data_IF_535893335369
#
_entry.id   IF_535893335369
#
_cell.length_a   1.000
_cell.length_b   1.000
_cell.length_c   1.000
_cell.angle_alpha   90.00
_cell.angle_beta   90.00
_cell.angle_gamma   90.00
#
_symmetry.space_group_name_H-M   'P 1'
#
loop_
_entity.id
_entity.type
_entity.pdbx_description
1 polymer ?
#
# COMPACT_ATOMS: atom_id res chain seq x y z
N UNK A 1 -13.03 -4.42 -17.92
CA UNK A 1 -11.96 -5.22 -17.17
C UNK A 1 -11.17 -4.36 -16.85
N UNK A 2 -10.60 -4.78 -15.37
CA UNK A 2 -9.67 -3.78 -14.56
C UNK A 2 -8.35 -3.79 -15.35
N UNK A 3 -7.57 -2.53 -14.84
CA UNK A 3 -6.46 -2.85 -15.23
C UNK A 3 -5.15 -2.10 -14.30
N UNK A 4 -3.85 -2.46 -14.92
CA UNK A 4 -2.87 -2.72 -13.72
C UNK A 4 -3.06 -1.01 -12.85
N UNK A 5 -3.51 0.09 -13.48
CA UNK A 5 -3.88 1.18 -12.47
C UNK A 5 -4.50 1.50 -11.76
N UNK A 6 -5.71 0.73 -11.71
CA UNK A 6 -7.03 0.51 -11.12
C UNK A 6 -6.87 -0.52 -9.95
N UNK A 7 -5.59 -1.15 -9.91
CA UNK A 7 -5.15 -2.26 -9.11
C UNK A 7 -4.01 -1.15 -8.34
N UNK A 8 -2.90 -0.55 -8.70
CA UNK A 8 -2.11 0.48 -7.58
C UNK A 8 -2.79 1.60 -7.17
N UNK A 9 -4.02 2.37 -7.36
CA UNK A 9 -5.01 3.43 -6.93
C UNK A 9 -5.27 2.19 -5.82
N UNK A 10 -6.29 1.56 -5.99
CA UNK A 10 -6.95 0.69 -4.75
C UNK A 10 -5.38 0.25 -3.43
N UNK A 11 -4.50 0.01 -3.92
CA UNK A 11 -3.18 -0.52 -3.67
C UNK A 11 -3.16 0.60 -2.87
N UNK A 12 -2.98 2.30 -2.75
CA UNK A 12 -2.92 3.81 -2.28
C UNK A 12 -4.03 3.87 -1.47
N UNK A 13 -5.15 3.23 -2.10
CA UNK A 13 -6.07 3.77 -0.79
C UNK A 13 -6.14 3.08 0.53
N UNK A 14 -5.91 1.64 0.25
CA UNK A 14 -5.17 0.78 1.42
C UNK A 14 -4.74 1.28 2.24
N UNK A 15 -3.36 1.39 1.50
CA UNK A 15 -1.93 2.01 2.80
C UNK A 15 -2.42 3.32 3.35
N UNK A 16 -2.87 4.10 2.62
CA UNK A 16 -3.61 5.21 3.17
C UNK A 16 -4.18 5.12 4.40
N UNK A 17 -5.04 4.43 3.79
CA UNK A 17 -6.06 3.82 5.18
C UNK A 17 -5.61 3.17 6.33
N UNK A 18 -4.59 2.38 6.17
CA UNK A 18 -3.33 1.55 7.27
C UNK A 18 -2.78 2.99 7.75
N UNK A 19 -2.18 3.59 7.08
CA UNK A 19 -1.72 5.31 7.94
C UNK A 19 -2.21 5.55 9.06
N UNK A 20 -3.90 6.09 8.70
CA UNK A 20 -4.59 6.99 8.79
C UNK A 20 -5.09 5.88 10.31
N UNK A 21 -5.49 4.49 10.33
CA UNK A 21 -6.00 4.31 11.86
C UNK A 21 -5.10 4.25 12.81
N UNK A 22 -3.67 3.82 12.10
CA UNK A 22 -2.26 3.75 12.94
C UNK A 22 -1.64 4.95 13.57
N UNK A 23 -1.94 5.86 12.99
CA UNK A 23 -1.53 7.34 13.13
C UNK A 23 -1.40 8.02 14.56
N UNK A 24 -0.64 7.90 15.63
CA UNK A 24 -0.06 8.27 16.99
C UNK A 24 -0.83 6.64 17.66
N UNK A 25 -0.60 5.94 16.96
CA UNK A 25 -1.14 4.30 17.77
C UNK A 25 0.55 3.75 17.87
N UNK A 26 0.30 3.01 19.01
CA UNK A 26 1.29 2.01 19.71
C UNK A 26 1.05 0.54 18.96
N UNK A 27 1.96 -0.16 19.37
CA UNK A 27 1.69 -1.49 19.34
C UNK A 27 0.44 -2.28 20.29
N UNK A 28 0.22 -1.66 21.78
CA UNK A 28 -0.36 -2.03 22.72
C UNK A 28 -1.96 -1.46 22.53
N UNK A 29 -2.13 -0.47 21.95
CA UNK A 29 -2.88 0.02 21.45
C UNK A 29 -3.90 -0.30 20.42
N UNK A 30 -3.35 -1.23 19.78
CA UNK A 30 -3.47 -2.00 18.41
C UNK A 30 -3.90 -3.54 19.11
N UNK A 31 -2.90 -4.18 20.02
CA UNK A 31 -2.75 -5.14 20.95
C UNK A 31 -4.55 -5.10 21.42
N UNK A 32 -4.68 -3.98 21.80
CA UNK A 32 -6.04 -3.85 22.99
C UNK A 32 -7.13 -4.00 22.10
N UNK A 33 -7.65 -3.50 20.65
CA UNK A 33 -8.69 -2.88 19.93
C UNK A 33 -8.53 -4.60 19.17
N UNK A 34 -9.58 -5.14 19.15
CA UNK A 34 -10.28 -5.68 18.52
C UNK A 34 -10.62 -5.59 16.79
N UNK A 35 -10.99 -4.54 17.18
CA UNK A 35 -11.89 -3.61 15.96
C UNK A 35 -10.85 -2.45 14.92
N UNK A 36 -9.67 -2.89 16.04
CA UNK A 36 -8.27 -2.17 15.09
C UNK A 36 -7.67 -3.50 14.29
N UNK A 37 -7.42 -4.30 14.99
CA UNK A 37 -6.68 -5.37 14.42
C UNK A 37 -7.30 -5.86 13.37
N UNK A 38 -8.78 -6.24 13.30
CA UNK A 38 -9.57 -6.35 12.25
C UNK A 38 -9.84 -5.35 11.28
N UNK A 39 -10.12 -4.23 11.25
CA UNK A 39 -9.62 -3.15 10.27
C UNK A 39 -8.14 -3.12 9.50
N UNK A 40 -7.07 -3.48 10.42
CA UNK A 40 -5.86 -3.48 10.11
C UNK A 40 -5.87 -4.87 8.88
N UNK A 41 -6.13 -5.74 9.73
CA UNK A 41 -6.12 -7.46 8.21
C UNK A 41 -6.77 -7.19 7.16
N UNK A 42 -8.17 -6.14 7.54
CA UNK A 42 -8.99 -6.72 6.51
C UNK A 42 -7.85 -5.49 5.24
N UNK A 43 -6.99 -4.08 5.62
CA UNK A 43 -6.87 -3.18 4.75
C UNK A 43 -5.50 -4.32 3.87
N UNK A 44 -4.60 -5.20 4.91
CA UNK A 44 -3.89 -5.99 4.28
C UNK A 44 -3.98 -7.27 3.39
N UNK A 45 -5.00 -7.36 3.52
CA UNK A 45 -5.70 -8.49 2.50
C UNK A 45 -5.84 -7.73 1.16
N UNK A 46 -6.43 -6.00 0.88
CA UNK A 46 -6.79 -5.61 0.13
C UNK A 46 -5.16 -5.42 -0.67
N UNK A 47 -4.32 -4.81 0.02
CA UNK A 47 -3.31 -4.33 0.14
C UNK A 47 -2.45 -5.78 -0.93
N UNK A 48 -2.75 -6.96 -0.50
CA UNK A 48 -1.69 -7.97 -0.94
C UNK A 48 -2.99 -8.68 -1.97
N UNK A 49 -3.97 -8.58 -2.34
CA UNK A 49 -5.09 -8.80 -3.75
C UNK A 49 -4.46 -7.52 -4.49
N UNK A 50 -4.19 -6.67 -4.53
CA UNK A 50 -4.04 -4.72 -5.70
C UNK A 50 -2.52 -5.65 -5.51
N UNK A 51 -1.97 -5.96 -5.13
CA UNK A 51 -0.41 -6.66 -5.59
C UNK A 51 -0.51 -7.62 -6.82
N UNK A 52 -1.27 -8.34 -6.31
CA UNK A 52 -1.16 -10.23 -6.43
C UNK A 52 -1.80 -9.78 -8.04
N UNK A 53 -2.69 -8.90 -8.17
CA UNK A 53 -3.68 -8.89 -9.57
C UNK A 53 -2.70 -7.73 -10.70
N UNK A 54 -2.20 -6.59 -9.45
CA UNK A 54 -1.56 -5.71 -10.61
C UNK A 54 -0.09 -6.85 -11.12
N UNK A 55 0.46 -7.70 -10.34
CA UNK A 55 1.81 -8.31 -11.19
C UNK A 55 1.16 -9.13 -11.96
N UNK A 56 -0.19 -9.44 -11.87
CA UNK A 56 -0.54 -10.62 -13.54
C UNK A 56 -0.92 -10.11 -14.31
N UNK A 57 -0.54 -8.76 -14.39
CA UNK A 57 -0.96 -7.83 -15.53
C UNK A 57 0.03 -7.18 -16.38
N UNK A 58 1.03 -6.52 -14.62
CA UNK A 58 2.79 -6.36 -15.52
C UNK A 58 3.31 -6.99 -14.54
N UNK A 59 4.45 -8.16 -14.69
CA UNK A 59 4.80 -9.08 -13.49
C UNK A 59 6.43 -7.74 -13.67
N UNK A 60 6.55 -6.95 -13.97
CA UNK A 60 7.64 -6.31 -13.84
C UNK A 60 7.56 -4.99 -12.76
N UNK A 61 5.68 -4.97 -12.45
CA UNK A 61 5.36 -3.84 -11.35
C UNK A 61 6.43 -4.40 -9.84
N UNK A 62 6.20 -5.41 -9.60
CA UNK A 62 7.22 -6.25 -8.41
C UNK A 62 8.74 -5.53 -8.32
N UNK A 63 9.37 -5.77 -9.47
CA UNK A 63 10.87 -4.91 -9.54
C UNK A 63 10.68 -3.66 -9.27
N UNK A 64 9.99 -2.77 -9.39
CA UNK A 64 9.47 -1.66 -8.73
C UNK A 64 8.87 -1.00 -7.26
N UNK A 65 8.65 -2.09 -7.25
CA UNK A 65 7.80 -2.25 -5.40
C UNK A 65 8.57 -2.95 -4.12
N UNK A 66 9.08 -2.42 -3.40
CA UNK A 66 9.97 -2.98 -2.60
C UNK A 66 9.18 -3.65 -1.69
N UNK A 67 9.52 -4.89 -1.34
CA UNK A 67 8.69 -5.81 -0.03
C UNK A 67 7.56 -6.27 -0.96
N UNK A 68 6.76 -5.92 -1.78
CA UNK A 68 5.47 -6.76 -2.47
C UNK A 68 5.54 -7.95 -2.29
N UNK A 69 6.42 -8.73 -2.86
CA UNK A 69 6.34 -10.23 -2.54
C UNK A 69 5.87 -10.29 -1.03
N UNK A 70 7.09 -9.86 -0.67
CA UNK A 70 7.10 -10.27 0.97
C UNK A 70 5.33 -10.18 1.15
N UNK A 71 4.40 -8.78 1.06
CA UNK A 71 3.39 -8.29 1.74
C UNK A 71 2.01 -9.30 0.87
N UNK A 72 2.40 -9.87 -0.24
CA UNK A 72 1.60 -10.40 -1.40
C UNK A 72 1.44 -11.82 -0.10
N UNK A 73 2.64 -12.76 0.39
CA UNK A 73 3.16 -13.96 1.07
C UNK A 73 2.68 -13.88 2.48
N UNK A 74 2.51 -12.56 2.31
CA UNK A 74 2.08 -11.97 4.49
C UNK A 74 0.59 -12.14 4.06
N UNK A 75 -0.09 -11.53 3.11
CA UNK A 75 -1.48 -11.62 3.08
C UNK A 75 -2.20 -13.37 2.21
N UNK A 76 -1.51 -14.01 1.61
CA UNK A 76 -1.68 -15.27 1.62
C UNK A 76 -1.92 -15.99 3.15
N UNK A 77 -0.46 -15.77 4.03
CA UNK A 77 -0.85 -16.12 5.58
C UNK A 77 -2.08 -15.87 6.36
N UNK A 78 -1.86 -14.29 6.14
CA UNK A 78 -3.54 -13.95 6.25
C UNK A 78 -4.88 -14.47 6.00
N UNK A 79 -4.87 -15.07 4.53
CA UNK A 79 -5.83 -15.38 4.36
C UNK A 79 -6.37 -16.79 4.54
N UNK A 80 -5.57 -17.53 4.42
CA UNK A 80 -5.21 -18.86 4.91
C UNK A 80 -4.87 -19.60 5.90
N UNK A 81 -4.29 -19.15 6.88
CA UNK A 81 -3.37 -19.62 7.78
C UNK A 81 -3.27 -18.62 9.34
N UNK A 82 -4.73 -17.79 9.27
CA UNK A 82 -5.03 -16.49 10.24
C UNK A 82 -4.77 -17.16 11.75
N UNK A 83 -4.87 -18.35 11.83
CA UNK A 83 -4.35 -19.04 13.03
C UNK A 83 -2.98 -18.57 13.80
N UNK A 84 -2.16 -18.66 12.42
CA UNK A 84 -0.84 -19.08 12.95
C UNK A 84 -0.12 -17.45 12.96
N UNK A 85 -1.22 -16.64 12.73
CA UNK A 85 -0.13 -15.52 12.58
C UNK A 85 -0.60 -14.54 13.63
N UNK A 86 0.90 -13.89 14.21
CA UNK A 86 0.70 -13.44 15.18
C UNK A 86 0.63 -11.82 15.38
N UNK A 87 -0.10 -11.13 16.70
CA UNK A 87 -0.38 -9.20 16.03
C UNK A 87 1.07 -8.92 16.13
N UNK A 88 2.09 -9.31 16.49
CA UNK A 88 3.82 -8.66 16.62
C UNK A 88 4.38 -8.97 15.08
N UNK A 89 3.50 -9.77 13.91
CA UNK A 89 4.26 -9.86 12.80
C UNK A 89 3.11 -8.94 11.92
N UNK A 90 1.81 -9.08 12.28
CA UNK A 90 1.23 -7.95 11.56
C UNK A 90 1.62 -6.56 11.67
N UNK A 91 1.80 -5.87 13.15
CA UNK A 91 2.61 -4.76 13.22
C UNK A 91 3.85 -4.83 12.80
N UNK A 92 4.77 -5.85 12.85
CA UNK A 92 5.60 -5.50 12.15
C UNK A 92 5.53 -5.27 10.62
N UNK A 93 4.71 -5.85 10.02
CA UNK A 93 4.87 -5.29 8.55
C UNK A 93 4.33 -4.32 8.07
N UNK A 94 3.60 -3.83 8.84
CA UNK A 94 3.18 -2.52 8.81
C UNK A 94 4.02 -1.31 9.66
N UNK A 95 4.94 -1.35 10.02
CA UNK A 95 6.08 -0.63 10.66
C UNK A 95 7.47 -0.63 9.58
N UNK A 96 7.45 -1.40 9.04
CA UNK A 96 8.99 -2.01 8.79
C UNK A 96 8.95 -2.20 6.89
N UNK A 97 7.97 -2.69 6.69
CA UNK A 97 7.84 -3.36 5.02
C UNK A 97 6.69 -2.12 4.14
N UNK A 98 5.33 -1.95 5.05
CA UNK A 98 4.54 -1.25 4.30
C UNK A 98 4.84 0.38 3.51
N UNK A 99 6.25 0.99 5.05
CA UNK A 99 6.68 2.25 4.36
C UNK A 99 7.20 2.69 2.98
N UNK A 100 8.01 1.24 2.99
CA UNK A 100 8.89 1.46 1.59
C UNK A 100 8.14 1.22 0.39
N UNK A 101 6.80 0.34 0.46
CA UNK A 101 6.19 0.21 -0.53
C UNK A 101 5.36 1.02 -1.39
N UNK A 102 4.67 2.02 -0.24
CA UNK A 102 4.28 2.92 -0.40
C UNK A 102 4.79 4.32 -0.97
N UNK A 103 5.90 4.56 -0.60
CA UNK A 103 6.83 5.76 -1.29
C UNK A 103 7.24 5.40 -2.79
N UNK A 104 7.27 4.05 -3.33
CA UNK A 104 7.89 3.74 -4.44
C UNK A 104 6.33 3.68 -5.24
N UNK A 105 5.42 3.45 -4.39
CA UNK A 105 3.85 3.01 -5.36
C UNK A 105 3.82 4.68 -5.54
N UNK A 106 3.95 6.20 -4.53
CA UNK A 106 3.60 7.23 -5.02
C UNK A 106 4.17 7.62 -6.16
N UNK A 107 6.24 7.33 -6.05
CA UNK A 107 7.04 7.46 -6.73
C UNK A 107 6.28 6.67 -8.71
N UNK A 108 6.03 5.66 -8.56
CA UNK A 108 5.39 5.01 -9.68
C UNK A 108 4.06 5.77 -10.72
N UNK A 109 2.83 5.91 -9.46
CA UNK A 109 1.73 6.82 -10.07
C UNK A 109 2.02 7.93 -10.15
N UNK A 110 3.12 8.89 -9.94
CA UNK A 110 3.70 9.87 -10.20
C UNK A 110 4.30 10.40 -11.73
N UNK A 111 5.24 8.66 -12.17
CA UNK A 111 5.69 8.77 -13.56
C UNK A 111 4.65 8.40 -14.26
N UNK A 112 3.93 7.77 -14.11
CA UNK A 112 2.65 7.47 -15.17
C UNK A 112 1.53 8.48 -15.59
N UNK A 113 1.88 9.37 -14.44
CA UNK A 113 0.81 10.73 -14.41
C UNK A 113 2.14 11.75 -14.46
N UNK A 114 2.36 11.93 -15.87
CA UNK A 114 3.25 12.96 -16.29
C UNK A 114 1.85 13.74 -16.58
N UNK A 115 1.36 15.21 -15.95
CA UNK A 115 0.30 15.35 -16.37
C UNK A 115 0.82 16.47 -18.10
N UNK A 116 0.39 16.17 -18.93
CA UNK A 116 1.08 17.18 -20.28
C UNK A 116 1.50 18.90 -19.62
N UNK A 117 2.61 18.63 -20.42
CA UNK A 117 3.24 19.93 -19.78
C UNK A 117 2.73 21.07 -20.26
N UNK A 118 1.84 21.58 -19.72
CA UNK A 118 1.09 23.04 -19.71
C UNK A 118 2.35 23.38 -19.54
N UNK A 119 2.24 24.31 -20.49
CA UNK A 119 2.88 25.84 -20.69
C UNK A 119 2.48 27.03 -19.75
N UNK A 120 2.93 26.83 -18.23
CA UNK A 120 2.80 27.43 -17.20
C UNK A 120 4.09 28.61 -17.68
N UNK A 121 3.69 29.65 -18.36
CA UNK A 121 4.99 30.68 -18.29
C UNK A 121 4.13 31.46 -17.12
N UNK A 122 5.27 31.65 -16.04
CA UNK A 122 4.66 32.77 -15.29
C UNK A 122 4.21 33.98 -15.82
N UNK A 123 3.88 34.82 -14.61
CA UNK A 123 2.99 36.02 -15.88
C UNK A 123 4.25 36.52 -15.63
N UNK A 124 4.83 36.98 -16.69
CA UNK A 124 6.07 38.54 -16.80
C UNK A 124 5.86 39.63 -15.86
N UNK A 125 6.57 39.46 -15.11
CA UNK A 125 6.65 40.51 -14.35
C UNK A 125 6.72 42.18 -15.32
N UNK A 126 5.89 42.73 -15.15
CA UNK A 126 5.90 43.87 -16.37
C UNK A 126 6.17 45.10 -15.00
N UNK A 127 7.67 45.71 -15.69
CA UNK A 127 8.29 46.63 -14.78
C UNK A 127 7.51 48.04 -14.24
#
# INVERSE_FOLDING_TARGET
>A
MRNALTFLLELKTACQTLRDFTEGKSFADYQSSTLLRSAIERQFEIVGESLNQAQKLDPSLLDKLPDARRIIDFRNRLAHHYWGVSNAVVWGVLENHLPGTVAALDSLLENEYEPPKTSYLPPKAHP
#
